data_IF_000590869342
#
_entry.id   IF_000590869342
#
_cell.length_a   1.000
_cell.length_b   1.000
_cell.length_c   1.000
_cell.angle_alpha   90.00
_cell.angle_beta   90.00
_cell.angle_gamma   90.00
#
_symmetry.space_group_name_H-M   'P 1'
#
loop_
_entity.id
_entity.type
_entity.pdbx_description
1 polymer ?
#
# COMPACT_ATOMS: atom_id res chain seq x y z
N UNK A 1 -7.98 27.14 47.08
CA UNK A 1 -8.40 25.74 47.32
C UNK A 1 -9.53 25.52 45.90
N UNK A 2 -8.50 25.48 44.52
CA UNK A 2 -9.49 25.12 43.53
C UNK A 2 -8.56 23.99 43.07
N UNK A 3 -9.30 22.63 42.79
CA UNK A 3 -9.06 21.62 42.55
C UNK A 3 -7.83 21.24 41.43
N UNK A 4 -7.39 20.69 41.24
CA UNK A 4 -6.29 19.93 40.64
C UNK A 4 -7.19 19.77 38.70
N UNK A 5 -6.42 20.37 37.82
CA UNK A 5 -6.89 19.82 35.87
C UNK A 5 -5.27 19.19 36.49
N UNK A 6 -4.96 18.29 37.24
CA UNK A 6 -3.68 17.27 36.18
C UNK A 6 -4.33 16.10 35.88
N UNK A 7 -3.85 16.11 34.16
CA UNK A 7 -4.23 15.14 33.26
C UNK A 7 -3.98 15.49 31.65
N UNK A 8 -3.54 16.23 31.54
CA UNK A 8 -2.96 16.07 30.25
C UNK A 8 -1.79 15.49 29.75
N UNK A 9 -1.93 14.46 30.20
CA UNK A 9 -1.50 13.13 29.66
C UNK A 9 -2.21 13.13 27.93
N UNK A 10 -1.21 13.19 26.80
CA UNK A 10 -1.45 13.37 25.61
C UNK A 10 -2.02 11.36 25.65
N UNK A 11 -3.42 11.56 25.67
CA UNK A 11 -4.07 10.62 25.08
C UNK A 11 -3.28 9.12 24.06
N UNK A 12 -2.44 8.04 24.49
CA UNK A 12 -2.07 7.29 23.95
C UNK A 12 -1.98 7.82 22.31
N UNK A 13 -3.75 7.47 21.70
CA UNK A 13 -3.66 7.34 20.90
C UNK A 13 -4.07 8.56 19.93
N UNK A 14 -3.79 10.47 20.65
CA UNK A 14 -3.42 11.45 20.21
C UNK A 14 -1.73 11.70 19.29
N UNK A 15 -1.05 10.86 20.63
CA UNK A 15 0.40 10.84 19.76
C UNK A 15 0.21 10.07 18.70
N UNK A 16 0.17 8.84 18.80
CA UNK A 16 0.22 8.01 17.95
C UNK A 16 -0.54 8.08 16.57
N UNK A 17 -1.66 9.27 16.39
CA UNK A 17 -2.44 9.93 15.31
C UNK A 17 -1.39 10.97 15.04
N UNK A 18 -0.96 11.41 15.44
CA UNK A 18 0.18 12.78 15.53
C UNK A 18 1.56 12.09 14.34
N UNK A 19 1.95 11.23 14.67
CA UNK A 19 3.04 10.39 14.23
C UNK A 19 2.61 9.37 12.87
N UNK A 20 1.14 9.30 12.91
CA UNK A 20 0.51 8.46 11.61
C UNK A 20 0.72 9.94 10.82
N UNK A 21 0.20 10.79 10.96
CA UNK A 21 0.07 11.83 9.90
C UNK A 21 1.24 12.77 9.49
N UNK A 22 2.42 12.89 10.29
CA UNK A 22 3.68 13.52 9.97
C UNK A 22 4.25 12.00 9.40
N UNK A 23 3.84 10.89 9.07
CA UNK A 23 4.51 9.81 8.33
C UNK A 23 4.17 9.82 7.19
N UNK A 24 2.81 10.01 7.37
CA UNK A 24 2.33 10.14 5.81
C UNK A 24 2.19 11.15 5.03
N UNK A 25 2.99 12.07 4.82
CA UNK A 25 2.85 13.25 4.32
C UNK A 25 4.41 13.06 3.50
N UNK A 26 5.17 12.01 3.96
CA UNK A 26 6.23 11.61 3.23
C UNK A 26 5.84 9.91 2.25
N UNK A 27 5.09 10.14 2.38
CA UNK A 27 4.23 8.44 1.58
C UNK A 27 3.30 8.74 0.54
N UNK A 28 2.72 9.95 0.42
CA UNK A 28 1.93 10.56 -0.67
C UNK A 28 1.78 10.12 -2.05
N UNK A 29 1.72 9.81 -2.98
CA UNK A 29 2.01 9.37 -3.85
C UNK A 29 2.19 11.15 -4.69
N UNK A 30 3.01 11.51 -5.80
CA UNK A 30 2.65 12.53 -6.36
C UNK A 30 1.50 12.75 -7.49
N UNK A 31 0.97 14.03 -6.35
CA UNK A 31 -0.46 14.70 -7.43
C UNK A 31 -0.83 14.95 -8.72
N UNK A 32 0.83 15.60 -9.05
CA UNK A 32 0.76 15.34 -10.85
C UNK A 32 1.37 14.52 -11.45
N UNK A 33 1.26 13.43 -10.62
CA UNK A 33 1.62 11.90 -11.46
C UNK A 33 -0.10 11.20 -12.10
N UNK A 34 -0.51 11.18 -11.03
CA UNK A 34 -2.16 10.89 -10.53
C UNK A 34 -2.69 11.61 -11.69
N UNK A 35 -2.78 12.84 -11.62
CA UNK A 35 -3.50 14.28 -12.71
C UNK A 35 -3.21 13.28 -13.87
N UNK A 36 -1.83 12.60 -14.27
CA UNK A 36 -2.03 12.33 -16.06
C UNK A 36 -2.40 11.06 -15.98
N UNK A 37 -2.57 10.15 -15.05
CA UNK A 37 -3.63 8.74 -15.23
C UNK A 37 -5.17 8.87 -14.76
N UNK A 38 -5.59 9.68 -14.37
CA UNK A 38 -7.06 10.26 -14.47
C UNK A 38 -7.60 11.24 -15.46
N UNK A 39 -6.57 11.87 -15.95
CA UNK A 39 -6.59 12.31 -17.49
C UNK A 39 -6.65 11.86 -18.86
N UNK A 40 -5.99 10.55 -18.35
CA UNK A 40 -5.66 9.71 -19.42
C UNK A 40 -6.66 9.33 -20.13
N UNK A 41 -7.04 9.21 -21.71
CA UNK A 41 -7.84 8.56 -22.51
C UNK A 41 -7.39 7.12 -22.67
N UNK A 42 -8.55 6.35 -22.79
CA UNK A 42 -8.01 5.16 -23.44
C UNK A 42 -7.70 4.67 -24.79
N UNK A 43 -6.42 4.45 -25.11
CA UNK A 43 -6.27 4.65 -26.32
C UNK A 43 -5.40 3.58 -25.96
N UNK A 44 -4.70 2.58 -25.02
CA UNK A 44 -3.81 1.93 -25.02
C UNK A 44 -2.30 2.08 -25.04
N UNK A 45 -2.22 3.39 -24.63
CA UNK A 45 -0.41 3.89 -25.18
C UNK A 45 -0.14 4.33 -23.70
N UNK A 46 -1.28 4.57 -22.77
CA UNK A 46 -0.83 5.23 -21.84
C UNK A 46 -1.31 4.50 -20.34
N UNK A 47 -0.76 4.65 -18.92
CA UNK A 47 -1.82 4.29 -18.03
C UNK A 47 -3.53 5.14 -17.52
N UNK A 48 -4.36 4.99 -17.45
CA UNK A 48 -5.57 5.65 -16.99
C UNK A 48 -5.91 4.86 -15.64
N UNK A 49 -6.69 5.74 -15.04
CA UNK A 49 -7.56 5.04 -13.80
C UNK A 49 -8.19 3.79 -13.95
N UNK A 50 -8.65 3.32 -14.91
CA UNK A 50 -9.34 2.17 -15.49
C UNK A 50 -8.44 0.80 -15.39
N UNK A 51 -6.84 0.74 -16.14
CA UNK A 51 -6.35 -0.12 -15.83
C UNK A 51 -5.84 -0.12 -14.47
N UNK A 52 -5.71 0.73 -13.99
CA UNK A 52 -4.92 0.65 -12.56
C UNK A 52 -5.74 0.27 -11.65
N UNK A 53 -7.15 0.63 -12.02
CA UNK A 53 -8.28 -0.31 -11.24
C UNK A 53 -8.47 -1.61 -11.47
N UNK A 54 -8.37 -2.05 -12.19
CA UNK A 54 -8.25 -3.32 -12.68
C UNK A 54 -7.29 -4.28 -12.09
N UNK A 55 -5.97 -3.75 -12.04
CA UNK A 55 -4.81 -4.27 -11.35
C UNK A 55 -5.17 -4.55 -9.99
N UNK A 56 -5.51 -3.23 -9.57
CA UNK A 56 -6.01 -3.25 -7.85
C UNK A 56 -7.34 -4.47 -7.87
N UNK A 57 -7.90 -4.83 -8.60
CA UNK A 57 -9.08 -5.81 -8.19
C UNK A 57 -8.25 -7.28 -8.29
N UNK A 58 -6.99 -7.35 -9.40
CA UNK A 58 -6.13 -8.61 -9.91
C UNK A 58 -5.43 -8.75 -8.14
N UNK A 59 -5.01 -7.50 -7.63
CA UNK A 59 -4.21 -7.67 -6.56
C UNK A 59 -5.21 -8.31 -5.30
N UNK A 60 -6.25 -7.36 -5.14
CA UNK A 60 -7.21 -7.87 -4.12
C UNK A 60 -7.80 -9.44 -4.30
N UNK A 61 -7.53 -9.79 -5.81
CA UNK A 61 -8.21 -11.92 -5.61
C UNK A 61 -6.89 -12.07 -5.26
N UNK A 62 -5.52 -11.61 -5.62
CA UNK A 62 -4.72 -12.63 -5.23
C UNK A 62 -4.38 -12.96 -3.35
N UNK A 63 -4.51 -11.35 -2.62
CA UNK A 63 -4.23 -11.21 -0.92
C UNK A 63 -5.74 -12.55 -1.05
N UNK A 64 -6.64 -12.51 -1.15
CA UNK A 64 -7.97 -13.19 -0.98
C UNK A 64 -7.11 -14.94 -1.02
N UNK A 65 -6.77 -15.13 -2.26
CA UNK A 65 -6.01 -16.13 -2.33
C UNK A 65 -4.92 -17.03 -2.04
N UNK A 66 -4.22 -16.07 -1.09
CA UNK A 66 -3.20 -16.75 -0.39
C UNK A 66 -3.52 -16.36 1.06
N UNK A 67 -4.84 -15.74 1.55
CA UNK A 67 -4.98 -15.78 3.10
C UNK A 67 -3.98 -14.47 3.34
N UNK A 68 -3.64 -13.54 2.51
CA UNK A 68 -2.62 -12.66 3.36
C UNK A 68 -3.71 -11.10 3.66
N UNK A 69 -3.19 -10.75 5.21
CA UNK A 69 -3.48 -9.71 5.41
C UNK A 69 -4.17 -8.55 4.73
N UNK A 70 -4.85 -7.60 5.44
CA UNK A 70 -5.39 -6.41 4.62
C UNK A 70 -4.55 -5.30 4.75
N UNK A 71 -3.29 -5.33 5.68
CA UNK A 71 -2.02 -4.67 5.54
C UNK A 71 -1.61 -4.79 4.32
N UNK A 72 -1.40 -5.97 3.74
CA UNK A 72 -0.41 -6.50 2.99
C UNK A 72 -0.87 -5.96 1.37
N UNK A 73 -2.29 -6.11 1.39
CA UNK A 73 -3.22 -5.35 0.10
C UNK A 73 -3.29 -4.19 0.60
N UNK A 74 -3.27 -3.36 1.27
CA UNK A 74 -3.05 -1.86 1.77
C UNK A 74 -1.71 -1.11 1.14
N UNK A 75 -0.99 -2.10 1.78
CA UNK A 75 0.66 -1.51 1.31
C UNK A 75 0.97 -2.14 -0.01
N UNK A 76 0.58 -2.73 -0.66
CA UNK A 76 1.01 -3.08 -1.93
C UNK A 76 0.53 -2.00 -2.98
N UNK A 77 -0.87 -1.87 -2.87
CA UNK A 77 -1.40 -0.30 -3.44
C UNK A 77 -1.08 0.68 -2.94
N UNK A 78 -0.28 0.83 -1.49
CA UNK A 78 0.16 2.31 -1.61
C UNK A 78 1.34 2.11 -2.49
N UNK A 79 2.22 1.26 -2.48
CA UNK A 79 3.82 0.89 -3.52
C UNK A 79 3.05 1.24 -4.91
N UNK A 80 1.86 0.38 -5.71
CA UNK A 80 1.39 0.98 -6.97
C UNK A 80 1.35 1.89 -7.01
N UNK A 81 0.26 3.21 -6.44
CA UNK A 81 0.37 4.13 -6.37
C UNK A 81 1.48 5.52 -6.33
N UNK A 82 2.62 4.85 -5.28
CA UNK A 82 3.52 5.70 -5.49
C UNK A 82 4.17 5.54 -6.40
N UNK A 83 4.57 4.52 -6.71
CA UNK A 83 5.27 4.41 -8.17
C UNK A 83 4.58 5.19 -9.30
N UNK A 84 3.28 4.39 -9.80
CA UNK A 84 2.96 5.20 -10.90
C UNK A 84 3.01 6.63 -10.72
N UNK A 85 2.68 7.18 -9.55
CA UNK A 85 2.65 8.92 -9.92
C UNK A 85 4.34 9.12 -9.93
N UNK A 86 5.46 8.27 -9.71
CA UNK A 86 6.64 9.09 -10.49
C UNK A 86 7.22 8.57 -11.52
N UNK A 87 6.91 7.39 -12.27
CA UNK A 87 6.80 6.76 -13.26
C UNK A 87 6.21 6.52 -14.86
N UNK A 88 6.17 6.75 -15.51
CA UNK A 88 5.37 6.62 -17.23
C UNK A 88 5.91 5.21 -17.18
N UNK A 89 4.59 4.41 -17.00
CA UNK A 89 4.64 3.18 -17.34
C UNK A 89 3.57 3.33 -18.30
N UNK A 90 4.15 1.92 -19.40
CA UNK A 90 3.46 1.53 -20.40
C UNK A 90 2.59 0.27 -20.00
N UNK A 91 0.75 0.38 -20.43
CA UNK A 91 0.14 -0.56 -19.73
C UNK A 91 0.74 -2.35 -19.99
N UNK A 92 1.62 -1.98 -21.19
CA UNK A 92 1.63 -3.96 -21.00
C UNK A 92 2.70 -4.28 -20.06
N UNK A 93 2.87 -3.49 -19.24
CA UNK A 93 4.27 -3.66 -18.18
C UNK A 93 3.27 -3.71 -16.78
N UNK A 94 2.23 -3.51 -16.93
CA UNK A 94 1.12 -2.60 -15.60
C UNK A 94 1.42 -4.31 -14.78
N UNK A 95 0.97 -5.29 -14.80
CA UNK A 95 1.02 -6.38 -14.12
C UNK A 95 2.06 -6.77 -14.03
N UNK A 96 3.15 -6.71 -14.07
CA UNK A 96 4.38 -6.95 -13.98
C UNK A 96 5.05 -6.07 -12.51
N UNK A 97 4.28 -4.47 -13.04
CA UNK A 97 4.38 -3.75 -11.76
C UNK A 97 3.75 -4.25 -10.36
N UNK A 98 2.32 -4.15 -10.56
CA UNK A 98 1.14 -4.55 -9.50
C UNK A 98 1.99 -5.55 -8.80
N UNK A 99 1.79 -6.75 -9.46
CA UNK A 99 2.77 -8.52 -9.04
C UNK A 99 3.86 -7.95 -8.33
N UNK A 100 4.90 -6.80 -8.58
CA UNK A 100 6.14 -6.62 -7.67
C UNK A 100 5.99 -5.57 -6.71
N UNK A 101 5.23 -5.06 -7.05
CA UNK A 101 4.53 -3.77 -5.64
C UNK A 101 4.00 -4.95 -4.30
N UNK A 102 2.51 -5.86 -4.70
CA UNK A 102 2.10 -6.63 -4.43
C UNK A 102 3.26 -7.74 -3.74
N UNK A 103 4.32 -8.44 -4.11
CA UNK A 103 5.58 -9.19 -3.37
C UNK A 103 6.19 -8.76 -2.74
N UNK A 104 6.68 -7.07 -3.14
CA UNK A 104 7.21 -6.21 -1.53
C UNK A 104 6.12 -5.79 -0.57
N UNK A 105 5.00 -6.34 -0.89
CA UNK A 105 4.31 -6.14 0.48
C UNK A 105 4.37 -7.17 0.56
N UNK A 106 4.07 -8.33 0.69
CA UNK A 106 4.04 -9.82 1.15
C UNK A 106 5.33 -9.71 1.85
N UNK A 107 6.23 -9.46 1.21
CA UNK A 107 8.07 -9.82 2.06
C UNK A 107 8.02 -9.05 3.23
N UNK A 108 7.36 -7.55 3.43
CA UNK A 108 7.49 -7.11 4.53
C UNK A 108 6.62 -7.07 5.75
N UNK A 109 5.24 -7.58 5.44
CA UNK A 109 4.10 -7.88 6.23
C UNK A 109 4.04 -9.22 6.88
N UNK A 110 3.80 -10.14 5.79
CA UNK A 110 3.78 -11.32 6.28
C UNK A 110 5.02 -12.34 6.92
N UNK A 111 4.46 -13.18 7.53
CA UNK A 111 5.63 -14.42 8.08
C UNK A 111 6.53 -14.97 7.10
N UNK A 112 8.16 -15.13 7.11
CA UNK A 112 8.80 -15.69 6.11
C UNK A 112 8.36 -16.97 5.65
N UNK A 113 7.87 -17.89 6.14
CA UNK A 113 7.22 -18.78 5.68
C UNK A 113 6.14 -19.06 4.84
N UNK A 114 5.29 -18.01 5.09
CA UNK A 114 4.17 -17.49 4.04
C UNK A 114 4.57 -16.72 2.99
N UNK A 115 5.41 -16.38 2.60
CA UNK A 115 6.25 -15.93 1.27
C UNK A 115 6.32 -16.92 0.02
N UNK A 116 5.38 -16.69 -0.59
CA UNK A 116 5.92 -17.66 -1.59
C UNK A 116 7.00 -17.33 -2.57
N UNK A 117 7.66 -18.33 -3.43
CA UNK A 117 8.63 -18.45 -4.36
C UNK A 117 7.62 -17.60 -5.42
N UNK A 118 9.03 -16.44 -6.00
CA UNK A 118 8.11 -15.51 -7.22
C UNK A 118 7.81 -16.52 -8.37
N UNK A 119 8.51 -17.71 -8.62
CA UNK A 119 7.60 -18.66 -9.55
C UNK A 119 6.61 -18.92 -9.24
N UNK A 120 5.96 -19.21 -8.24
CA UNK A 120 4.65 -19.25 -7.89
C UNK A 120 4.25 -18.41 -7.70
N UNK A 121 4.16 -17.42 -7.25
CA UNK A 121 3.44 -16.09 -7.87
C UNK A 121 3.32 -15.65 -9.46
N UNK A 122 4.17 -15.62 -9.76
CA UNK A 122 4.20 -15.73 -11.36
C UNK A 122 3.17 -16.31 -12.11
N UNK A 123 2.94 -17.52 -11.53
CA UNK A 123 1.94 -18.96 -12.56
C UNK A 123 0.50 -18.61 -11.56
N UNK A 124 0.56 -18.41 -10.49
CA UNK A 124 -0.68 -18.25 -9.66
C UNK A 124 -1.73 -17.33 -10.43
N UNK A 125 -0.62 -16.35 -10.72
CA UNK A 125 -1.50 -14.63 -11.03
C UNK A 125 -1.53 -14.83 -12.68
N UNK A 126 -1.35 -16.03 -13.49
CA UNK A 126 -1.27 -16.27 -14.80
C UNK A 126 -0.51 -15.26 -15.49
N UNK A 127 0.41 -14.72 -15.25
CA UNK A 127 1.12 -13.37 -15.37
C UNK A 127 2.35 -14.53 -16.74
N UNK A 128 2.90 -13.81 -17.58
CA UNK A 128 3.74 -14.40 -18.80
C UNK A 128 4.87 -13.51 -19.12
N UNK A 129 5.67 -12.87 -17.43
CA UNK A 129 7.27 -12.68 -17.25
C UNK A 129 7.88 -13.13 -16.92
N UNK A 130 9.21 -13.22 -16.98
CA UNK A 130 9.86 -14.21 -15.89
C UNK A 130 10.58 -13.57 -14.74
N UNK A 131 10.68 -14.49 -13.54
CA UNK A 131 11.54 -14.28 -12.73
C UNK A 131 12.52 -13.11 -12.74
N UNK A 132 13.07 -13.53 -13.94
CA UNK A 132 14.11 -11.97 -13.77
C UNK A 132 13.39 -10.49 -13.95
N UNK A 133 12.52 -10.44 -14.72
CA UNK A 133 11.50 -9.21 -15.15
C UNK A 133 11.09 -9.36 -14.03
N UNK A 134 10.73 -9.90 -13.10
CA UNK A 134 10.38 -9.54 -11.54
C UNK A 134 11.29 -9.41 -10.55
N UNK A 135 12.52 -9.51 -10.74
CA UNK A 135 13.49 -8.85 -9.89
C UNK A 135 13.99 -7.86 -10.31
N UNK A 136 14.15 -7.52 -11.70
CA UNK A 136 14.95 -6.28 -12.13
C UNK A 136 13.49 -5.19 -12.08
N UNK A 137 12.38 -5.63 -11.82
CA UNK A 137 11.18 -4.81 -11.83
C UNK A 137 11.06 -4.49 -10.79
N UNK A 138 11.49 -5.41 -9.55
CA UNK A 138 11.18 -5.04 -8.14
C UNK A 138 12.11 -3.89 -7.62
N UNK A 139 13.62 -4.53 -8.24
CA UNK A 139 14.82 -3.41 -8.07
C UNK A 139 14.27 -1.94 -8.08
N UNK A 140 13.55 -1.91 -9.80
CA UNK A 140 13.54 -0.56 -10.22
C UNK A 140 12.25 0.32 -9.05
N UNK A 141 11.45 -0.32 -8.79
CA UNK A 141 10.14 -0.26 -7.52
C UNK A 141 11.09 0.72 -6.48
N UNK A 142 11.91 -0.30 -5.66
CA UNK A 142 12.74 0.08 -4.57
C UNK A 142 13.22 1.47 -4.88
N UNK A 143 14.34 0.88 -5.75
CA UNK A 143 14.88 2.12 -6.03
C UNK A 143 14.47 3.58 -6.37
N UNK A 144 13.06 3.75 -7.14
CA UNK A 144 12.75 4.96 -7.70
C UNK A 144 11.21 5.45 -6.12
N UNK A 145 11.44 4.19 -5.24
CA UNK A 145 10.55 4.67 -3.86
C UNK A 145 11.42 5.05 -3.00
N UNK A 146 12.87 4.77 -2.89
CA UNK A 146 14.16 5.24 -1.69
C UNK A 146 13.56 4.32 -1.02
N UNK A 147 13.70 3.04 -1.16
CA UNK A 147 13.45 1.75 0.04
C UNK A 147 12.36 2.00 1.11
N UNK A 148 11.66 3.18 0.61
CA UNK A 148 10.41 3.41 1.63
C UNK A 148 9.72 2.68 1.32
N UNK A 149 9.36 1.47 2.07
CA UNK A 149 7.94 0.66 1.45
C UNK A 149 6.71 0.57 2.60
N UNK A 150 7.38 0.91 3.90
CA UNK A 150 6.29 0.71 5.17
C UNK A 150 5.59 2.12 5.18
N UNK A 151 4.70 2.53 4.22
CA UNK A 151 3.60 3.50 4.10
C UNK A 151 3.10 3.75 5.53
N UNK A 152 2.32 4.65 6.08
CA UNK A 152 0.83 4.19 6.81
C UNK A 152 -0.09 4.42 5.39
N UNK A 153 -1.03 3.18 6.08
CA UNK A 153 -2.38 3.75 5.21
C UNK A 153 -3.68 3.92 5.81
N UNK A 154 -4.22 4.23 4.94
CA UNK A 154 -6.02 4.49 5.60
C UNK A 154 -6.09 3.27 6.71
N UNK A 155 -5.86 2.13 6.39
CA UNK A 155 -6.27 0.94 7.41
C UNK A 155 -5.37 1.11 8.90
N UNK A 156 -4.23 1.91 8.96
CA UNK A 156 -3.90 2.02 10.40
C UNK A 156 -4.47 3.25 10.68
N UNK A 157 -4.78 4.17 9.89
CA UNK A 157 -5.76 5.28 10.62
C UNK A 157 -7.16 4.66 11.01
N UNK A 158 -7.51 3.95 10.63
CA UNK A 158 -9.33 3.48 11.33
C UNK A 158 -9.28 2.52 12.18
N UNK A 159 -8.18 1.85 12.37
CA UNK A 159 -7.90 0.61 13.67
C UNK A 159 -7.97 2.06 14.56
N UNK A 160 -6.59 2.80 14.39
CA UNK A 160 -6.63 3.72 15.31
C UNK A 160 -7.80 4.38 16.26
N UNK A 161 -8.94 5.08 15.12
CA UNK A 161 -9.73 5.46 15.63
C UNK A 161 -10.82 4.44 16.12
N UNK A 162 -10.87 3.60 15.60
CA UNK A 162 -11.62 2.05 15.76
C UNK A 162 -11.34 1.62 17.72
N UNK A 163 -9.76 1.64 17.79
CA UNK A 163 -9.27 1.59 19.05
C UNK A 163 -9.74 2.65 20.20
N UNK A 164 -9.65 3.56 19.33
CA UNK A 164 -10.11 4.71 20.91
C UNK A 164 -11.94 4.93 20.68
N UNK A 165 -12.67 4.49 19.80
CA UNK A 165 -13.68 4.32 20.12
C UNK A 165 -14.15 3.17 21.01
N UNK A 166 -13.62 2.08 20.79
CA UNK A 166 -13.71 0.77 21.47
C UNK A 166 -12.96 1.12 23.47
N UNK A 167 -12.22 1.61 23.56
CA UNK A 167 -11.82 2.12 24.64
C UNK A 167 -12.72 3.42 25.94
N UNK A 168 -13.13 4.14 24.43
CA UNK A 168 -14.01 5.37 25.36
C UNK A 168 -15.58 4.35 25.87
N UNK A 169 -16.16 3.54 24.83
CA UNK A 169 -17.66 2.40 25.20
C UNK A 169 -17.17 1.42 26.60
N UNK A 170 -15.87 0.81 26.66
CA UNK A 170 -15.65 0.69 27.80
C UNK A 170 -15.45 1.11 28.90
N UNK A 171 -15.22 2.62 29.29
CA UNK A 171 -14.86 3.42 29.87
C UNK A 171 -16.29 3.97 30.62
N UNK A 172 -17.30 4.02 29.63
CA UNK A 172 -18.50 4.45 30.19
C UNK A 172 -19.55 2.97 30.54
N UNK A 173 -19.07 1.81 30.90
CA UNK A 173 -19.88 0.38 31.46
C UNK A 173 -19.00 0.43 32.71
#
# INVERSE_FOLDING_TARGET
MIDKVTGAGVQPSAAQLKTLIDLESRFQPKLSGLRLIECAQDNGLRMTAKLRELEVKDLLSLSRFFGFSSETFSLAVSLLDRFLSVMKIQPKHLSCVGLCCFYIAVKSSEEEKNVPLANDLIRISQNRFTVSDMMRMEKIIMEKLYWKVKAPTALHFLRLIHSHIQEQLDSER
#
